data_IF_706352572693
#
_entry.id   IF_706352572693
#
_cell.length_a   1.000
_cell.length_b   1.000
_cell.length_c   1.000
_cell.angle_alpha   90.00
_cell.angle_beta   90.00
_cell.angle_gamma   90.00
#
_symmetry.space_group_name_H-M   'P 1'
#
loop_
_entity.id
_entity.type
_entity.pdbx_description
1 polymer ?
#
# COMPACT_ATOMS: atom_id res chain seq x y z
N UNK A 1 21.41 25.19 -3.50
CA UNK A 1 20.44 25.62 -3.89
C UNK A 1 18.56 25.00 -3.45
N UNK A 2 18.05 26.07 -3.55
CA UNK A 2 17.03 25.08 -2.83
C UNK A 2 16.02 24.44 -3.91
N UNK A 3 15.51 23.17 -3.52
CA UNK A 3 14.63 22.14 -4.53
C UNK A 3 13.62 22.86 -5.07
N UNK A 4 13.61 22.30 -6.34
CA UNK A 4 12.40 23.48 -7.29
C UNK A 4 10.98 22.46 -7.02
N UNK A 5 10.51 21.89 -5.60
CA UNK A 5 9.18 20.91 -5.38
C UNK A 5 8.40 21.75 -5.50
N UNK A 6 7.47 21.62 -6.33
CA UNK A 6 6.36 22.33 -6.63
C UNK A 6 5.12 21.34 -5.74
N UNK A 7 4.56 21.50 -4.80
CA UNK A 7 3.25 21.16 -3.84
C UNK A 7 1.99 21.60 -4.46
N UNK A 8 0.97 21.48 -4.63
CA UNK A 8 -0.42 21.34 -4.97
C UNK A 8 -0.83 20.47 -4.39
N UNK A 9 -2.60 20.50 -4.17
CA UNK A 9 -3.74 19.70 -3.87
C UNK A 9 -4.49 19.87 -5.14
N UNK A 10 -5.29 18.87 -5.35
CA UNK A 10 -6.55 18.61 -6.11
C UNK A 10 -7.79 17.73 -5.75
N UNK A 11 -9.09 17.85 -5.78
CA UNK A 11 -9.80 17.38 -5.93
C UNK A 11 -10.43 16.39 -6.49
N UNK A 12 -10.86 15.16 -7.14
CA UNK A 12 -11.71 14.39 -7.84
C UNK A 12 -12.85 13.82 -7.08
N UNK A 13 -13.43 13.53 -8.07
CA UNK A 13 -14.90 12.59 -8.11
C UNK A 13 -14.35 10.94 -8.52
N UNK A 14 -14.50 10.12 -7.53
CA UNK A 14 -13.93 9.20 -7.74
C UNK A 14 -14.97 8.24 -7.84
N UNK A 15 -15.84 7.78 -9.37
CA UNK A 15 -16.93 6.95 -9.43
C UNK A 15 -16.88 6.00 -8.98
N UNK A 16 -15.45 4.89 -8.86
CA UNK A 16 -15.43 3.62 -8.50
C UNK A 16 -15.50 3.61 -7.26
N UNK A 17 -15.86 4.53 -6.34
CA UNK A 17 -16.26 4.68 -4.72
C UNK A 17 -17.83 4.76 -4.27
N UNK A 18 -18.32 5.11 -5.68
CA UNK A 18 -20.13 5.66 -5.55
C UNK A 18 -20.85 4.65 -5.24
N UNK A 19 -21.62 4.14 -3.43
CA UNK A 19 -22.14 3.90 -2.95
C UNK A 19 -21.37 1.87 -2.49
N UNK A 20 -19.86 3.12 -1.98
CA UNK A 20 -19.59 1.79 -1.12
C UNK A 20 -20.06 1.16 0.13
N UNK A 21 -20.06 0.06 0.86
CA UNK A 21 -20.24 -0.30 1.71
C UNK A 21 -19.92 0.74 3.09
N UNK A 22 -18.51 0.95 3.18
CA UNK A 22 -18.58 1.54 4.32
C UNK A 22 -18.92 3.22 4.28
N UNK A 23 -19.82 3.74 2.94
CA UNK A 23 -19.76 5.10 3.05
C UNK A 23 -18.93 6.45 2.51
N UNK A 24 -17.85 5.78 2.55
CA UNK A 24 -16.80 6.61 2.61
C UNK A 24 -16.56 7.61 1.38
N UNK A 25 -16.37 8.93 1.66
CA UNK A 25 -16.23 9.94 0.34
C UNK A 25 -16.11 9.66 -0.87
N UNK A 26 -16.77 10.09 -1.91
CA UNK A 26 -16.68 9.92 -3.19
C UNK A 26 -15.54 11.00 -3.24
N UNK A 27 -15.38 12.40 -3.00
CA UNK A 27 -15.00 13.42 -3.69
C UNK A 27 -12.97 12.87 -2.34
N UNK A 28 -12.46 12.95 -3.41
CA UNK A 28 -10.88 12.42 -2.75
C UNK A 28 -9.86 13.73 -3.05
N UNK A 29 -8.99 13.71 -2.45
CA UNK A 29 -7.64 14.36 -2.58
C UNK A 29 -6.83 13.39 -3.01
N UNK A 30 -6.15 14.17 -3.92
CA UNK A 30 -4.86 13.71 -4.48
C UNK A 30 -3.50 14.68 -4.12
N UNK A 31 -2.92 15.02 -3.62
CA UNK A 31 -1.72 15.99 -3.14
C UNK A 31 -0.99 15.39 -4.12
N UNK A 32 -0.36 16.41 -4.99
CA UNK A 32 0.51 16.36 -6.44
C UNK A 32 1.97 17.07 -6.13
N UNK A 33 3.04 16.14 -5.99
CA UNK A 33 4.55 16.70 -5.89
C UNK A 33 5.26 16.83 -7.50
N UNK A 34 5.93 17.73 -7.67
CA UNK A 34 6.46 18.03 -9.10
C UNK A 34 7.72 18.40 -9.02
N UNK A 35 8.69 17.89 -9.69
CA UNK A 35 10.06 18.56 -9.74
C UNK A 35 10.32 18.56 -11.33
N UNK A 36 10.83 19.60 -11.77
CA UNK A 36 10.93 19.96 -13.33
C UNK A 36 9.93 19.25 -14.43
N UNK A 37 8.97 19.17 -14.20
CA UNK A 37 7.92 18.34 -14.98
C UNK A 37 7.27 19.14 -16.27
N UNK A 38 7.39 18.06 -17.25
CA UNK A 38 7.01 18.75 -18.42
C UNK A 38 6.52 17.32 -19.24
N UNK A 39 6.65 17.59 -20.58
CA UNK A 39 5.61 16.74 -21.16
C UNK A 39 5.84 15.17 -21.35
N UNK A 40 7.50 14.63 -21.50
CA UNK A 40 8.16 13.75 -21.48
C UNK A 40 8.20 12.49 -19.94
N UNK A 41 7.87 13.67 -18.63
CA UNK A 41 8.21 12.91 -17.47
C UNK A 41 7.10 12.27 -16.78
N UNK A 42 7.87 11.66 -16.38
CA UNK A 42 7.24 10.02 -15.60
C UNK A 42 6.29 10.35 -14.66
N UNK A 43 4.82 9.83 -14.10
CA UNK A 43 4.31 10.21 -13.28
C UNK A 43 4.25 8.76 -11.96
N UNK A 44 4.85 8.97 -10.80
CA UNK A 44 4.56 7.72 -9.83
C UNK A 44 3.66 8.39 -9.07
N UNK A 45 2.93 6.93 -8.72
CA UNK A 45 1.72 7.06 -7.53
C UNK A 45 2.43 6.25 -6.19
N UNK A 46 2.20 6.97 -5.32
CA UNK A 46 2.29 6.72 -4.11
C UNK A 46 0.91 6.63 -2.72
N UNK A 47 1.23 5.32 -2.53
CA UNK A 47 0.37 4.86 -1.58
C UNK A 47 0.77 4.48 -0.55
N UNK A 48 -0.10 5.39 0.76
CA UNK A 48 -0.03 5.46 1.89
C UNK A 48 0.13 4.03 2.44
N UNK A 49 0.69 3.17 3.94
CA UNK A 49 0.30 2.11 4.83
C UNK A 49 -0.77 2.10 5.85
N UNK A 50 -0.89 1.61 6.08
CA UNK A 50 -1.81 1.48 6.89
C UNK A 50 -2.04 2.76 8.36
N UNK A 51 -3.08 3.03 8.32
CA UNK A 51 -3.30 4.30 9.10
C UNK A 51 -2.53 5.53 8.27
N UNK A 52 -2.46 5.42 7.56
CA UNK A 52 -1.42 6.43 6.71
C UNK A 52 -2.71 7.19 5.32
N UNK A 53 -2.52 8.36 5.73
CA UNK A 53 -3.42 9.27 4.30
C UNK A 53 -1.90 9.72 3.50
N UNK A 54 -2.76 10.84 2.46
CA UNK A 54 -1.76 11.30 1.60
C UNK A 54 -0.95 12.45 2.17
N UNK A 55 -1.77 13.10 3.51
CA UNK A 55 -1.10 14.11 4.25
C UNK A 55 0.37 13.61 4.87
N UNK A 56 0.15 12.11 5.14
CA UNK A 56 1.10 11.66 5.81
C UNK A 56 2.78 11.89 5.55
N UNK A 57 2.58 11.53 4.27
CA UNK A 57 4.03 11.54 3.11
C UNK A 57 4.25 13.56 3.20
N UNK A 58 3.48 14.23 3.42
CA UNK A 58 3.73 15.57 4.59
C UNK A 58 4.19 16.21 5.55
N UNK A 59 4.25 15.11 6.62
CA UNK A 59 4.41 15.39 7.72
C UNK A 59 6.19 15.11 7.91
N UNK A 60 6.39 16.22 8.99
CA UNK A 60 7.32 16.32 9.41
C UNK A 60 7.99 15.17 10.26
N UNK A 61 9.34 14.55 10.05
CA UNK A 61 9.63 13.31 11.29
C UNK A 61 11.14 14.14 12.33
N UNK A 62 10.97 14.01 13.05
CA UNK A 62 12.38 13.63 14.43
C UNK A 62 13.23 13.10 14.22
N UNK A 63 12.56 11.22 14.00
CA UNK A 63 13.44 10.39 13.91
C UNK A 63 13.95 9.62 12.98
N UNK A 64 13.76 10.30 12.01
CA UNK A 64 14.42 10.14 10.14
C UNK A 64 14.35 11.17 9.44
N UNK A 65 14.60 11.03 8.64
CA UNK A 65 14.43 11.83 7.38
C UNK A 65 13.00 11.66 6.76
N UNK A 66 12.01 12.72 6.43
CA UNK A 66 10.67 12.42 5.73
C UNK A 66 11.18 12.60 4.73
N UNK A 67 9.84 12.21 4.13
CA UNK A 67 9.95 11.57 2.84
C UNK A 67 9.95 13.03 1.73
N UNK A 68 9.65 14.38 2.08
CA UNK A 68 9.62 15.74 1.69
C UNK A 68 11.13 15.86 1.33
N UNK A 69 11.89 16.01 2.70
CA UNK A 69 13.31 15.82 2.78
C UNK A 69 13.87 15.10 1.96
N UNK A 70 13.70 13.82 1.84
CA UNK A 70 13.74 12.80 0.64
C UNK A 70 14.30 13.14 -0.78
N UNK A 71 13.19 13.79 -0.94
CA UNK A 71 12.82 14.28 -2.28
C UNK A 71 13.62 15.29 -2.49
N UNK A 72 13.78 16.19 -1.57
CA UNK A 72 14.51 17.65 -1.99
C UNK A 72 16.11 17.08 -1.87
N UNK A 73 16.65 15.81 -1.18
CA UNK A 73 17.70 15.51 -1.41
C UNK A 73 17.99 14.57 -2.68
N UNK A 74 17.05 13.99 -3.37
CA UNK A 74 16.95 13.25 -4.65
C UNK A 74 17.32 14.60 -5.64
N UNK A 75 16.62 15.66 -5.50
CA UNK A 75 16.57 16.81 -6.67
C UNK A 75 17.54 17.15 -6.84
N UNK A 76 18.50 17.75 -5.10
CA UNK A 76 19.55 18.35 -5.19
C UNK A 76 20.97 17.34 -5.88
N UNK A 77 20.80 16.41 -5.85
CA UNK A 77 22.03 14.91 -6.09
C UNK A 77 21.05 14.76 -7.58
N UNK A 78 20.02 15.01 -8.43
CA UNK A 78 20.03 14.62 -9.62
C UNK A 78 19.50 15.89 -9.94
N UNK A 79 19.79 17.18 -10.40
CA UNK A 79 19.17 18.62 -10.80
C UNK A 79 18.25 18.32 -11.86
N UNK A 80 18.62 18.12 -13.11
CA UNK A 80 18.03 17.54 -14.34
C UNK A 80 16.65 16.41 -14.34
N UNK A 81 16.67 15.97 -13.35
CA UNK A 81 15.31 14.74 -12.86
C UNK A 81 14.52 15.24 -13.21
N UNK A 82 13.06 14.86 -13.45
CA UNK A 82 11.98 14.90 -13.60
C UNK A 82 11.00 14.29 -13.95
N UNK A 83 9.54 14.81 -12.87
CA UNK A 83 8.53 13.71 -12.43
C UNK A 83 7.63 14.60 -11.73
N UNK A 84 6.64 14.02 -11.90
CA UNK A 84 5.60 14.35 -11.22
C UNK A 84 4.88 12.59 -10.05
N UNK A 85 4.60 13.43 -8.61
CA UNK A 85 4.17 12.70 -7.67
C UNK A 85 2.76 12.54 -7.19
N UNK A 86 1.85 11.80 -7.75
CA UNK A 86 0.92 12.01 -6.85
C UNK A 86 0.67 10.77 -6.07
N UNK A 87 -0.23 11.55 -4.54
CA UNK A 87 -0.22 11.10 -3.58
C UNK A 87 -1.74 11.19 -3.22
N UNK A 88 -2.46 9.64 -3.71
CA UNK A 88 -4.36 10.08 -3.40
C UNK A 88 -4.70 9.94 -1.95
N UNK A 89 -5.52 10.29 -1.99
CA UNK A 89 -5.99 10.06 -0.10
C UNK A 89 -7.25 8.18 -0.51
N UNK A 90 -6.93 7.22 -0.12
CA UNK A 90 -7.33 6.05 0.24
C UNK A 90 -7.71 5.85 1.58
N UNK A 91 -7.51 6.57 2.52
CA UNK A 91 -7.88 6.41 3.75
C UNK A 91 -9.56 5.75 3.68
N UNK A 92 -9.82 4.89 4.52
CA UNK A 92 -11.23 4.27 4.39
C UNK A 92 -11.92 4.45 5.77
N UNK A 93 -13.28 4.35 6.33
CA UNK A 93 -13.73 4.45 7.31
C UNK A 93 -13.15 2.93 8.63
N UNK A 94 -11.98 2.14 7.70
CA UNK A 94 -11.58 1.01 8.46
C UNK A 94 -10.14 1.36 9.27
N UNK A 95 -9.68 2.69 8.75
CA UNK A 95 -8.29 3.53 9.16
C UNK A 95 -7.19 3.00 7.94
N UNK A 96 -7.56 2.39 7.07
CA UNK A 96 -6.18 1.87 6.02
C UNK A 96 -6.90 1.02 4.64
N UNK A 97 -6.20 0.54 4.09
CA UNK A 97 -6.27 0.67 2.52
C UNK A 97 -5.20 -0.86 2.31
N UNK A 98 -5.73 -1.61 1.64
CA UNK A 98 -5.20 -3.01 0.97
C UNK A 98 -5.08 -2.48 -0.44
N UNK A 99 -5.35 -1.63 -1.29
CA UNK A 99 -5.80 -1.27 -2.67
C UNK A 99 -6.37 -2.34 -3.26
N UNK A 100 -7.49 -3.20 -3.42
CA UNK A 100 -8.12 -4.08 -3.45
C UNK A 100 -9.75 -4.01 -3.57
N UNK A 101 -10.72 -4.47 -4.71
CA UNK A 101 -12.05 -3.85 -4.72
C UNK A 101 -12.50 -5.12 -3.70
N UNK A 102 -13.12 -5.31 -2.72
CA UNK A 102 -14.16 -5.25 -1.55
C UNK A 102 -15.77 -5.09 -1.68
N UNK A 103 -16.67 -6.45 -1.43
CA UNK A 103 -18.08 -6.02 -1.30
C UNK A 103 -18.13 -5.35 0.42
N UNK A 104 -17.19 -5.27 0.89
CA UNK A 104 -16.99 -5.20 2.21
C UNK A 104 -16.42 -3.60 2.49
N UNK A 105 -15.65 -2.87 1.60
CA UNK A 105 -15.14 -1.97 1.80
C UNK A 105 -15.61 -0.97 0.48
N UNK A 106 -15.02 -0.94 -0.78
CA UNK A 106 -15.44 -0.38 -1.63
C UNK A 106 -14.21 -0.84 -3.22
N UNK A 107 -14.46 -0.43 -4.15
CA UNK A 107 -13.73 -0.53 -5.34
C UNK A 107 -12.23 0.09 -5.60
N UNK A 108 -11.30 0.10 -4.20
CA UNK A 108 -10.16 0.68 -4.25
C UNK A 108 -9.19 0.76 -4.72
N UNK A 109 -9.26 -0.53 -5.78
CA UNK A 109 -7.90 -0.93 -6.75
C UNK A 109 -8.59 -0.31 -7.91
N UNK A 110 -10.32 0.20 -8.45
CA UNK A 110 -11.28 0.95 -9.48
C UNK A 110 -10.39 2.44 -9.01
N UNK A 111 -10.46 2.69 -8.25
CA UNK A 111 -10.25 4.14 -7.46
C UNK A 111 -8.98 4.75 -8.17
N UNK A 112 -8.03 3.53 -7.91
CA UNK A 112 -6.30 3.98 -8.28
C UNK A 112 -6.14 3.74 -9.54
N UNK A 113 -7.12 2.85 -10.60
CA UNK A 113 -6.27 2.94 -11.65
C UNK A 113 -7.01 2.84 -12.43
N UNK A 114 -8.56 3.64 -12.30
CA UNK A 114 -9.44 4.15 -12.85
C UNK A 114 -9.40 5.36 -12.82
N UNK A 115 -9.96 5.71 -11.80
CA UNK A 115 -10.21 7.46 -11.20
C UNK A 115 -8.99 8.36 -11.45
N UNK A 116 -8.20 8.12 -10.59
CA UNK A 116 -6.82 8.57 -9.85
C UNK A 116 -5.91 8.45 -11.39
N UNK A 117 -5.62 7.51 -12.12
CA UNK A 117 -5.08 7.29 -13.19
C UNK A 117 -5.85 7.98 -14.62
N UNK A 118 -7.59 7.61 -14.27
CA UNK A 118 -7.72 8.73 -15.10
C UNK A 118 -7.87 10.13 -15.26
N UNK A 119 -7.71 10.51 -14.03
CA UNK A 119 -7.65 11.72 -13.89
C UNK A 119 -6.31 12.24 -14.42
N UNK A 120 -5.19 11.62 -14.14
CA UNK A 120 -3.99 11.62 -14.67
C UNK A 120 -3.66 12.32 -15.54
N UNK A 121 -3.92 11.15 -16.91
CA UNK A 121 -3.88 11.31 -18.02
C UNK A 121 -5.03 12.10 -18.38
N UNK A 122 -5.90 12.25 -18.05
CA UNK A 122 -7.13 13.48 -18.35
C UNK A 122 -6.42 14.84 -18.47
N UNK A 123 -5.07 15.42 -17.22
CA UNK A 123 -4.95 16.88 -17.07
C UNK A 123 -3.42 16.79 -17.47
N UNK A 124 -2.67 15.50 -17.92
CA UNK A 124 -1.09 15.58 -18.05
C UNK A 124 -1.13 14.63 -19.70
N UNK A 125 -1.67 14.34 -20.20
CA UNK A 125 -1.74 13.38 -20.93
C UNK A 125 -0.95 11.75 -21.07
N UNK A 126 -1.36 10.89 -21.76
CA UNK A 126 -0.14 9.56 -21.29
C UNK A 126 0.81 9.72 -20.64
N UNK A 127 1.21 8.99 -19.95
CA UNK A 127 2.63 9.19 -19.18
C UNK A 127 3.16 7.82 -18.99
N UNK A 128 4.19 7.62 -18.74
CA UNK A 128 4.72 6.41 -17.97
C UNK A 128 5.06 6.08 -16.81
N UNK A 129 3.66 5.48 -16.41
CA UNK A 129 3.39 5.22 -14.80
C UNK A 129 4.36 4.16 -13.88
N UNK A 130 4.80 4.93 -12.88
CA UNK A 130 5.64 3.55 -11.83
C UNK A 130 4.71 3.65 -10.48
N UNK A 131 4.84 2.97 -9.74
CA UNK A 131 3.80 2.93 -8.46
C UNK A 131 4.98 2.72 -7.42
N UNK A 132 4.34 3.21 -6.09
CA UNK A 132 5.34 2.58 -5.22
C UNK A 132 4.79 3.19 -3.87
N UNK A 133 5.13 2.31 -2.52
CA UNK A 133 4.33 2.28 -1.36
C UNK A 133 5.18 1.89 0.03
N UNK A 134 5.06 2.06 0.87
CA UNK A 134 5.48 1.00 2.41
C UNK A 134 4.37 0.55 2.91
N UNK A 135 4.56 -0.71 3.61
CA UNK A 135 3.88 -1.65 4.54
C UNK A 135 2.57 -1.68 3.75
N UNK A 136 1.23 -1.73 3.98
CA UNK A 136 -0.24 -1.73 3.16
C UNK A 136 0.19 -1.12 1.64
N UNK A 137 0.55 -0.04 1.78
CA UNK A 137 1.38 1.04 0.10
C UNK A 137 2.26 -0.06 -0.31
N UNK A 138 3.01 -0.58 0.27
CA UNK A 138 4.06 -1.48 -0.73
C UNK A 138 3.28 -2.83 -1.65
N UNK A 139 2.59 -3.40 -0.41
CA UNK A 139 1.79 -4.44 -0.79
C UNK A 139 0.47 -3.90 -1.85
N UNK A 140 0.38 -2.54 -1.48
CA UNK A 140 -0.80 -1.98 -2.78
C UNK A 140 0.18 -2.15 -3.76
N UNK A 141 1.34 -1.74 -4.41
CA UNK A 141 2.17 -1.18 -5.15
C UNK A 141 2.00 -2.37 -6.34
N UNK A 142 2.75 -4.05 -5.18
CA UNK A 142 2.82 -5.12 -6.01
C UNK A 142 1.41 -5.55 -6.80
N UNK A 143 0.37 -5.49 -6.19
CA UNK A 143 -1.08 -6.00 -6.16
C UNK A 143 -1.49 -5.76 -7.33
N UNK A 144 -1.49 -4.09 -7.21
CA UNK A 144 -1.99 -3.09 -8.37
C UNK A 144 -0.72 -3.66 -10.19
N UNK A 145 0.24 -3.47 -9.48
CA UNK A 145 1.16 -4.38 -11.02
C UNK A 145 1.02 -5.16 -11.04
N UNK A 146 0.73 -6.23 -10.74
CA UNK A 146 0.84 -8.19 -11.41
C UNK A 146 -0.94 -7.81 -11.61
N UNK A 147 -1.72 -7.34 -11.12
CA UNK A 147 -2.94 -7.21 -11.68
C UNK A 147 -3.89 -6.51 -12.87
N UNK A 148 -2.59 -5.26 -12.89
CA UNK A 148 -3.01 -4.37 -14.23
C UNK A 148 -1.53 -4.05 -14.55
N UNK A 149 -0.84 -5.01 -15.52
CA UNK A 149 0.53 -5.64 -16.26
C UNK A 149 0.59 -4.49 -16.99
N UNK A 150 -0.24 -3.58 -18.02
CA UNK A 150 0.07 -2.70 -18.77
C UNK A 150 -0.23 -1.60 -18.06
N UNK A 151 -0.58 -1.33 -17.30
CA UNK A 151 -1.01 -0.04 -16.21
C UNK A 151 0.71 0.94 -16.24
N UNK A 152 1.14 -0.19 -14.99
CA UNK A 152 2.49 0.00 -14.31
C UNK A 152 3.56 -0.35 -15.34
N UNK A 153 5.03 0.37 -15.66
CA UNK A 153 5.90 -0.03 -15.94
C UNK A 153 7.17 -0.58 -14.74
N UNK A 154 6.75 -0.32 -13.60
CA UNK A 154 7.80 -0.99 -12.27
C UNK A 154 7.13 -0.45 -10.80
N UNK A 155 7.55 -1.02 -10.02
CA UNK A 155 6.78 -0.74 -8.43
C UNK A 155 8.29 -0.69 -7.69
N UNK A 156 8.05 0.09 -6.55
CA UNK A 156 8.89 0.50 -5.62
C UNK A 156 7.92 -0.25 -3.91
N UNK A 157 8.75 -1.63 -3.65
CA UNK A 157 8.04 -1.57 -1.99
C UNK A 157 9.10 -1.80 -1.55
N UNK A 158 8.55 -0.94 -0.44
CA UNK A 158 8.97 -0.76 1.32
C UNK A 158 8.44 -1.43 2.06
N UNK A 159 8.87 -2.34 2.75
CA UNK A 159 8.36 -3.36 4.13
C UNK A 159 6.73 -3.90 3.29
N UNK A 160 6.39 -3.93 2.39
CA UNK A 160 5.15 -4.46 1.43
C UNK A 160 4.94 -5.46 2.30
N UNK A 161 3.64 -5.78 3.29
CA UNK A 161 3.05 -7.08 3.53
C UNK A 161 2.79 -8.12 2.50
N UNK A 162 3.94 -9.11 3.44
CA UNK A 162 4.13 -10.16 2.76
C UNK A 162 4.82 -11.63 3.97
N UNK A 163 4.14 -12.73 3.65
CA UNK A 163 4.40 -13.52 4.32
C UNK A 163 3.54 -13.71 5.75
N UNK A 164 2.23 -14.15 5.38
CA UNK A 164 0.70 -13.68 6.19
C UNK A 164 0.61 -14.15 7.15
N UNK A 165 1.68 -15.44 7.45
CA UNK A 165 1.93 -16.50 8.81
C UNK A 165 2.35 -15.59 9.97
N UNK A 166 3.49 -14.82 8.89
CA UNK A 166 4.79 -13.95 10.58
C UNK A 166 3.84 -12.26 10.20
N UNK A 167 3.43 -11.68 9.66
CA UNK A 167 3.09 -10.19 9.64
C UNK A 167 1.40 -10.21 10.31
N UNK A 168 0.56 -11.39 10.10
CA UNK A 168 -0.87 -11.27 10.68
C UNK A 168 -1.18 -12.07 11.82
N UNK A 169 -1.11 -13.28 11.53
CA UNK A 169 -1.54 -14.46 12.56
C UNK A 169 -1.39 -14.03 14.26
N UNK A 170 -0.30 -13.33 14.25
CA UNK A 170 0.35 -12.64 15.40
C UNK A 170 -0.92 -11.86 16.04
N UNK A 171 -1.28 -11.12 15.97
CA UNK A 171 -2.75 -10.27 16.06
C UNK A 171 -3.92 -10.76 16.57
N UNK A 172 -4.00 -12.12 15.55
CA UNK A 172 -4.94 -12.72 15.75
C UNK A 172 -5.97 -12.90 17.32
N UNK A 173 -4.58 -13.63 18.54
CA UNK A 173 -4.77 -12.86 19.77
C UNK A 173 -5.73 -11.57 20.75
N UNK A 174 -5.18 -10.78 20.25
CA UNK A 174 -5.43 -9.21 20.91
C UNK A 174 -7.06 -9.50 20.37
N UNK A 175 -7.09 -9.63 18.70
CA UNK A 175 -8.38 -9.66 17.72
C UNK A 175 -9.46 -10.58 18.52
N UNK A 176 -9.34 -11.52 19.21
CA UNK A 176 -10.25 -12.53 19.43
C UNK A 176 -10.57 -12.21 20.35
N UNK A 177 -9.72 -11.22 21.66
CA UNK A 177 -10.09 -11.10 23.15
C UNK A 177 -11.16 -9.89 22.50
N UNK A 178 -10.50 -8.64 21.58
CA UNK A 178 -11.40 -7.67 21.31
C UNK A 178 -12.39 -7.59 21.08
N UNK A 179 -12.82 -8.70 19.93
CA UNK A 179 -14.24 -8.90 19.13
C UNK A 179 -14.85 -9.77 20.14
N UNK A 180 -14.65 -10.77 21.29
CA UNK A 180 -15.36 -11.73 21.77
C UNK A 180 -16.70 -11.70 22.77
N UNK A 181 -16.48 -10.51 23.36
CA UNK A 181 -16.93 -10.04 24.57
C UNK A 181 -18.78 -9.50 23.43
N UNK A 182 -18.61 -8.66 22.82
CA UNK A 182 -19.54 -7.48 22.58
C UNK A 182 -20.13 -7.93 20.52
N UNK A 183 -18.77 -8.72 20.00
CA UNK A 183 -18.80 -8.52 18.68
C UNK A 183 -17.79 -7.71 17.95
N UNK A 184 -17.87 -8.30 17.07
CA UNK A 184 -17.16 -7.00 15.80
C UNK A 184 -17.67 -5.87 15.61
N UNK A 185 -19.24 -5.74 15.35
CA UNK A 185 -19.66 -4.45 15.31
C UNK A 185 -19.33 -3.03 16.66
N UNK A 186 -20.00 -4.22 17.41
CA UNK A 186 -19.55 -3.11 18.90
C UNK A 186 -18.27 -2.89 19.30
N UNK A 187 -17.03 -3.60 19.06
CA UNK A 187 -15.66 -3.07 18.80
C UNK A 187 -15.57 -2.02 17.81
N UNK A 188 -16.09 -2.22 16.47
CA UNK A 188 -15.72 -0.95 15.46
C UNK A 188 -16.39 0.30 15.94
N UNK A 189 -17.38 0.80 16.60
CA UNK A 189 -18.12 1.50 17.02
C UNK A 189 -17.24 2.17 18.32
N UNK A 190 -17.01 1.21 19.59
CA UNK A 190 -16.09 1.94 20.41
C UNK A 190 -14.89 2.47 20.08
N UNK A 191 -14.54 1.87 19.11
CA UNK A 191 -12.96 2.38 18.26
C UNK A 191 -13.34 3.83 18.06
N UNK A 192 -14.25 3.83 17.08
CA UNK A 192 -14.82 5.27 16.32
C UNK A 192 -14.62 6.30 17.34
N UNK A 193 -15.68 6.13 18.95
CA UNK A 193 -15.95 6.55 19.69
C UNK A 193 -14.89 7.36 20.52
N UNK A 194 -13.75 6.24 20.33
CA UNK A 194 -12.47 6.44 21.45
C UNK A 194 -11.84 7.30 21.20
N UNK A 195 -11.13 8.49 22.27
CA UNK A 195 -10.17 9.54 21.93
C UNK A 195 -8.85 8.44 22.00
N UNK A 196 -8.78 7.61 21.96
CA UNK A 196 -7.07 6.94 22.47
C UNK A 196 -7.59 5.14 21.92
N UNK A 197 -5.98 4.99 21.32
CA UNK A 197 -6.41 3.09 21.14
C UNK A 197 -5.04 2.74 21.87
N UNK A 198 -5.10 1.55 22.61
CA UNK A 198 -4.24 0.69 22.78
C UNK A 198 -3.25 -0.09 21.94
N UNK A 199 -2.46 -0.67 21.89
CA UNK A 199 -1.78 -1.21 21.11
C UNK A 199 -2.44 -2.55 20.59
N UNK A 200 -3.39 -3.37 21.75
CA UNK A 200 -4.45 -4.31 21.70
C UNK A 200 -5.55 -3.90 20.46
N UNK A 201 -6.36 -2.32 20.79
CA UNK A 201 -7.39 -1.99 19.83
C UNK A 201 -6.40 -1.86 18.68
N UNK A 202 -5.45 -1.39 18.07
CA UNK A 202 -4.57 -1.28 17.10
C UNK A 202 -4.33 -2.47 16.25
N UNK A 203 -3.91 -3.02 16.78
CA UNK A 203 -3.85 -5.10 16.45
C UNK A 203 -5.08 -5.51 15.80
N UNK A 204 -6.59 -5.18 16.12
CA UNK A 204 -7.85 -6.09 16.48
C UNK A 204 -8.06 -5.30 15.43
N UNK A 205 -8.30 -3.47 14.84
CA UNK A 205 -8.56 -2.73 14.35
C UNK A 205 -8.03 -3.40 13.04
N UNK A 206 -6.43 -3.24 12.67
CA UNK A 206 -5.63 -4.11 12.13
C UNK A 206 -6.70 -5.55 10.78
N UNK A 207 -6.80 -6.29 12.22
CA UNK A 207 -7.74 -7.45 11.61
C UNK A 207 -8.99 -7.38 11.17
N UNK A 208 -9.61 -6.50 12.06
CA UNK A 208 -10.58 -6.10 11.28
C UNK A 208 -10.59 -5.39 9.35
N UNK A 209 -9.98 -4.72 9.19
CA UNK A 209 -9.76 -4.15 8.05
C UNK A 209 -9.36 -5.46 7.29
N UNK A 210 -8.03 -6.06 7.12
CA UNK A 210 -7.91 -6.94 6.57
C UNK A 210 -8.68 -8.21 6.27
N UNK A 211 -9.40 -8.49 7.53
CA UNK A 211 -10.90 -9.52 7.18
C UNK A 211 -11.57 -8.95 5.87
N UNK A 212 -12.28 -7.54 6.10
CA UNK A 212 -12.92 -6.80 5.28
C UNK A 212 -12.66 -6.81 3.73
N UNK A 213 -10.95 -6.88 3.41
CA UNK A 213 -10.21 -7.00 2.28
C UNK A 213 -9.98 -8.24 1.42
N UNK A 214 -9.77 -9.31 2.52
CA UNK A 214 -8.86 -10.82 2.39
C UNK A 214 -10.35 -11.71 2.33
N UNK A 215 -11.36 -11.45 3.45
CA UNK A 215 -12.33 -12.45 3.82
C UNK A 215 -13.65 -11.85 3.81
N UNK A 216 -14.28 -10.93 2.50
CA UNK A 216 -15.50 -10.38 2.64
C UNK A 216 -16.62 -11.65 1.95
N UNK A 217 -18.11 -11.72 3.23
CA UNK A 217 -18.45 -12.83 2.82
C UNK A 217 -19.54 -12.76 1.73
N UNK A 218 -19.27 -14.11 0.94
CA UNK A 218 -19.55 -14.28 -0.39
C UNK A 218 -21.15 -13.76 -0.63
N UNK A 219 -21.82 -14.23 0.52
CA UNK A 219 -23.49 -14.14 0.41
C UNK A 219 -24.35 -13.15 0.84
N UNK A 220 -23.28 -12.38 1.64
CA UNK A 220 -24.19 -11.16 2.65
C UNK A 220 -22.35 -9.62 2.27
N UNK A 221 -23.25 -8.73 1.72
CA UNK A 221 -22.64 -7.66 1.60
C UNK A 221 -22.45 -7.09 2.53
N UNK A 222 -21.65 -6.61 2.67
CA UNK A 222 -21.05 -6.19 4.21
C UNK A 222 -20.61 -6.32 5.20
N UNK A 223 -20.92 -8.06 5.16
CA UNK A 223 -20.52 -9.07 6.27
C UNK A 223 -18.60 -9.36 6.18
N UNK A 224 -18.20 -9.66 7.37
CA UNK A 224 -16.97 -9.64 6.98
C UNK A 224 -16.81 -11.04 7.90
N UNK A 225 -16.21 -12.45 6.89
CA UNK A 225 -15.47 -13.61 7.42
C UNK A 225 -13.95 -13.55 8.45
N UNK A 226 -14.45 -13.55 9.59
CA UNK A 226 -13.35 -13.53 10.58
C UNK A 226 -12.45 -14.93 10.31
N UNK A 227 -11.21 -14.64 10.45
CA UNK A 227 -10.46 -16.12 10.25
C UNK A 227 -10.01 -16.99 11.32
N UNK A 228 -10.73 -16.80 12.57
CA UNK A 228 -10.81 -17.73 13.44
C UNK A 228 -12.32 -17.94 14.15
N UNK A 229 -13.10 -18.82 14.95
CA UNK A 229 -14.10 -18.37 15.91
C UNK A 229 -13.55 -17.75 16.99
N UNK A 230 -14.59 -17.16 17.44
CA UNK A 230 -14.62 -15.79 18.53
C UNK A 230 -15.58 -16.61 19.74
N UNK A 231 -15.39 -18.03 20.22
CA UNK A 231 -16.11 -18.37 20.88
C UNK A 231 -15.00 -19.35 21.64
N UNK A 232 -14.03 -20.18 20.54
CA UNK A 232 -12.96 -21.06 21.01
C UNK A 232 -11.60 -20.28 20.71
N UNK A 233 -11.67 -19.35 19.92
CA UNK A 233 -10.35 -18.83 19.35
C UNK A 233 -8.93 -19.93 18.21
N UNK A 234 -9.96 -20.78 17.94
CA UNK A 234 -9.25 -21.36 17.06
C UNK A 234 -9.47 -20.96 15.45
N UNK A 235 -8.39 -21.39 14.45
CA UNK A 235 -8.27 -20.37 13.44
C UNK A 235 -9.48 -21.32 12.42
N UNK A 236 -9.70 -20.60 11.66
CA UNK A 236 -10.63 -21.44 10.45
C UNK A 236 -10.00 -21.09 9.34
N UNK A 237 -9.53 -22.29 9.15
CA UNK A 237 -8.81 -22.64 7.84
C UNK A 237 -9.01 -22.48 6.34
N UNK A 238 -10.60 -22.76 6.20
CA UNK A 238 -11.05 -22.41 4.92
C UNK A 238 -11.48 -20.68 4.58
N UNK A 239 -11.31 -19.90 5.98
CA UNK A 239 -11.40 -18.57 5.72
C UNK A 239 -9.68 -18.14 5.55
N UNK A 240 -9.02 -18.75 6.13
CA UNK A 240 -7.54 -18.05 6.14
C UNK A 240 -6.95 -18.39 4.96
N UNK A 241 -7.30 -19.63 4.39
CA UNK A 241 -7.11 -19.66 3.12
C UNK A 241 -7.13 -18.75 2.31
N UNK A 242 -8.28 -18.01 2.15
CA UNK A 242 -8.76 -16.74 1.37
C UNK A 242 -7.64 -15.86 1.22
N UNK A 243 -7.22 -15.28 2.78
CA UNK A 243 -6.06 -14.57 3.25
C UNK A 243 -5.07 -14.98 2.00
N UNK A 244 -4.70 -16.01 2.22
CA UNK A 244 -2.56 -16.94 1.76
C UNK A 244 -3.36 -16.73 0.38
N UNK A 245 -4.29 -16.61 -0.28
CA UNK A 245 -4.47 -16.46 -1.85
C UNK A 245 -3.88 -15.10 -2.14
N UNK A 246 -4.00 -14.20 -0.86
CA UNK A 246 -3.32 -12.62 -1.35
C UNK A 246 -2.18 -12.29 -1.14
N UNK A 247 -1.19 -13.53 -0.24
CA UNK A 247 -0.29 -13.25 -0.09
C UNK A 247 1.29 -13.38 -0.93
N UNK A 248 1.65 -11.67 -0.98
CA UNK A 248 2.56 -11.88 -2.17
C UNK A 248 3.54 -12.75 -2.26
N UNK A 249 4.25 -13.72 -1.17
CA UNK A 249 5.07 -14.77 -1.01
C UNK A 249 4.93 -15.89 -1.33
N UNK A 250 3.52 -15.90 -1.89
CA UNK A 250 2.64 -17.09 -2.06
C UNK A 250 2.45 -17.45 -3.21
N UNK A 251 1.82 -15.93 -3.55
CA UNK A 251 1.01 -15.51 -4.80
C UNK A 251 2.13 -15.53 -6.41
N UNK A 252 3.12 -14.58 -6.00
CA UNK A 252 4.26 -14.15 -6.81
C UNK A 252 4.45 -15.12 -7.91
N UNK A 253 4.53 -16.42 -7.74
CA UNK A 253 4.55 -17.21 -8.89
C UNK A 253 4.18 -17.50 -9.93
N UNK A 254 2.60 -17.24 -9.24
CA UNK A 254 1.62 -17.34 -10.62
C UNK A 254 1.16 -16.01 -11.32
N UNK A 255 2.04 -14.72 -11.13
CA UNK A 255 2.46 -14.09 -11.76
C UNK A 255 3.41 -13.16 -12.58
N UNK A 256 4.48 -14.23 -12.45
CA UNK A 256 5.87 -14.13 -12.57
C UNK A 256 5.91 -13.67 -14.47
N UNK A 257 4.39 -13.89 -15.32
CA UNK A 257 4.32 -13.04 -17.00
C UNK A 257 3.98 -11.65 -16.80
N UNK A 258 3.45 -11.41 -15.78
CA UNK A 258 2.61 -9.62 -15.36
C UNK A 258 4.16 -9.22 -14.88
N UNK A 259 4.64 -9.66 -14.16
CA UNK A 259 6.51 -8.98 -13.83
C UNK A 259 7.57 -8.92 -14.52
N UNK A 260 7.43 -9.67 -16.09
CA UNK A 260 8.80 -9.19 -16.93
C UNK A 260 8.31 -7.80 -17.56
N UNK A 261 9.53 -7.76 -17.70
CA UNK A 261 10.22 -6.35 -18.32
C UNK A 261 9.21 -5.32 -17.43
N UNK A 262 8.96 -5.48 -16.52
CA UNK A 262 9.41 -4.56 -15.19
C UNK A 262 10.03 -4.15 -14.21
N UNK A 263 10.42 -2.74 -13.68
CA UNK A 263 11.58 -2.12 -12.71
C UNK A 263 11.06 -2.69 -11.25
N UNK A 264 11.17 -3.43 -10.68
CA UNK A 264 11.39 -4.29 -9.51
C UNK A 264 12.07 -3.63 -8.48
N UNK A 265 11.49 -3.22 -7.63
CA UNK A 265 13.01 -2.59 -5.85
C UNK A 265 12.13 -3.41 -5.13
N UNK A 266 12.32 -3.98 -4.41
CA UNK A 266 12.35 -4.21 -3.27
C UNK A 266 13.18 -4.11 -2.14
N UNK A 267 12.74 -3.28 -0.68
CA UNK A 267 13.54 -3.23 0.47
C UNK A 267 13.07 -3.27 1.65
N UNK A 268 13.46 -3.88 2.77
CA UNK A 268 12.84 -4.30 3.77
C UNK A 268 14.26 -4.05 4.81
N UNK A 269 13.84 -3.71 5.93
CA UNK A 269 14.36 -4.03 7.68
C UNK A 269 14.54 -5.50 7.78
N UNK A 270 15.47 -5.75 8.30
CA UNK A 270 16.03 -7.47 8.34
C UNK A 270 15.70 -7.53 10.09
N UNK A 271 15.32 -6.80 10.62
CA UNK A 271 14.58 -6.21 12.22
C UNK A 271 13.25 -5.54 11.77
N UNK A 272 12.54 -5.95 10.47
CA UNK A 272 10.68 -5.59 10.53
C UNK A 272 9.98 -6.22 11.67
N UNK A 273 9.19 -5.38 12.64
CA UNK A 273 8.69 -5.43 13.63
C UNK A 273 7.27 -6.44 13.77
N UNK A 274 7.22 -6.62 12.13
CA UNK A 274 5.64 -7.50 11.85
C UNK A 274 6.44 -8.73 10.72
N UNK A 275 7.83 -8.56 10.87
CA UNK A 275 8.52 -10.15 9.95
C UNK A 275 8.38 -10.09 8.85
N UNK A 276 7.79 -9.38 8.05
CA UNK A 276 8.00 -8.64 6.21
C UNK A 276 9.06 -9.00 5.89
N UNK A 277 10.25 -9.04 6.23
CA UNK A 277 11.98 -9.16 5.62
C UNK A 277 11.81 -11.07 5.16
N UNK A 278 10.68 -11.78 5.93
CA UNK A 278 11.19 -13.45 5.70
C UNK A 278 10.34 -13.21 4.52
N UNK A 279 9.02 -12.69 4.71
CA UNK A 279 7.69 -13.04 3.20
C UNK A 279 8.64 -12.55 2.09
N UNK A 280 9.26 -11.18 2.16
CA UNK A 280 9.95 -10.58 0.91
C UNK A 280 11.45 -11.35 0.79
N UNK A 281 11.72 -11.70 1.35
CA UNK A 281 13.21 -13.10 1.40
C UNK A 281 12.75 -14.30 0.27
N UNK A 282 11.00 -14.53 0.60
CA UNK A 282 10.30 -15.94 -0.27
C UNK A 282 10.41 -14.95 -1.66
N UNK A 283 9.56 -13.93 -1.89
CA UNK A 283 9.56 -13.00 -2.79
C UNK A 283 10.95 -13.06 -3.77
N UNK A 284 11.86 -12.75 -3.64
CA UNK A 284 13.47 -12.38 -3.70
C UNK A 284 13.84 -13.61 -4.87
N UNK A 285 13.48 -15.10 -3.75
CA UNK A 285 14.38 -16.17 -4.03
C UNK A 285 13.35 -16.53 -5.30
N UNK A 286 12.04 -16.78 -5.28
CA UNK A 286 10.95 -16.82 -6.16
C UNK A 286 11.32 -16.39 -7.61
N UNK A 287 11.79 -14.56 -7.88
CA UNK A 287 11.85 -13.97 -8.79
C UNK A 287 13.41 -13.96 -9.39
N UNK A 288 13.93 -14.69 -8.40
CA UNK A 288 15.60 -14.94 -8.69
C UNK A 288 15.36 -16.35 -9.81
N UNK A 289 15.15 -17.30 -9.31
CA UNK A 289 14.54 -18.52 -9.70
C UNK A 289 13.79 -18.69 -10.73
N UNK A 290 12.98 -17.52 -11.14
CA UNK A 290 12.19 -17.50 -12.34
C UNK A 290 13.15 -16.83 -13.14
N UNK A 291 14.15 -16.38 -12.72
CA UNK A 291 14.53 -15.30 -13.97
C UNK A 291 14.18 -13.89 -14.53
N UNK A 292 13.50 -13.39 -13.43
CA UNK A 292 13.17 -11.82 -13.17
C UNK A 292 14.17 -10.99 -12.14
N UNK A 293 14.47 -10.10 -13.66
CA UNK A 293 15.30 -8.98 -12.72
C UNK A 293 14.71 -7.93 -11.62
N UNK A 294 15.36 -7.99 -10.73
CA UNK A 294 14.55 -7.21 -9.65
C UNK A 294 15.77 -6.70 -8.29
N UNK A 295 15.54 -5.40 -7.94
CA UNK A 295 16.63 -5.20 -6.96
C UNK A 295 15.76 -5.41 -5.70
N UNK A 296 16.71 -6.49 -4.56
CA UNK A 296 16.47 -6.50 -3.46
C UNK A 296 17.51 -6.26 -2.30
N UNK A 297 17.01 -5.45 -1.04
CA UNK A 297 17.67 -5.14 -0.12
C UNK A 297 17.22 -5.20 0.96
N UNK A 298 18.08 -5.63 2.09
CA UNK A 298 17.65 -5.69 3.33
C UNK A 298 18.62 -4.92 4.41
N UNK A 299 18.17 -3.99 5.03
CA UNK A 299 19.21 -2.62 5.93
C UNK A 299 18.86 -3.39 7.47
N UNK A 300 19.83 -2.55 8.21
CA UNK A 300 20.03 -3.15 9.70
C UNK A 300 18.22 -1.77 10.04
N UNK A 301 17.48 -1.99 9.79
CA UNK A 301 16.44 -1.48 10.12
C UNK A 301 15.28 -2.52 10.48
N UNK A 302 14.14 -1.28 11.46
CA UNK A 302 12.74 -2.00 12.09
C UNK A 302 12.06 -1.75 10.51
N UNK A 303 10.54 -1.84 10.63
CA UNK A 303 9.58 -1.51 9.75
C UNK A 303 9.21 -0.21 9.71
N UNK A 304 9.22 0.61 10.62
CA UNK A 304 9.34 2.40 11.14
C UNK A 304 10.58 3.49 10.49
N UNK A 305 10.32 4.50 10.03
CA UNK A 305 11.36 5.45 10.11
C UNK A 305 11.91 5.25 9.25
N UNK A 306 11.65 4.29 7.92
CA UNK A 306 12.67 3.94 6.83
C UNK A 306 12.10 4.52 5.66
N UNK A 307 11.68 5.85 5.86
CA UNK A 307 11.22 6.40 4.73
C UNK A 307 12.39 6.84 3.54
N UNK A 308 13.13 6.91 4.33
CA UNK A 308 14.33 7.84 3.46
C UNK A 308 14.87 6.38 2.34
N UNK A 309 14.77 5.21 2.39
CA UNK A 309 14.59 4.60 1.07
C UNK A 309 14.69 4.85 0.17
N UNK A 310 13.45 5.63 0.00
CA UNK A 310 12.93 6.50 -1.29
C UNK A 310 14.20 7.04 -1.78
N UNK A 311 15.63 7.66 -1.41
CA UNK A 311 16.29 8.13 -2.22
C UNK A 311 17.27 7.48 -2.69
N UNK A 312 17.06 6.23 -2.14
CA UNK A 312 17.43 4.63 -3.52
C UNK A 312 17.01 4.40 -4.58
N UNK A 313 15.48 3.93 -4.13
CA UNK A 313 14.54 3.35 -4.75
C UNK A 313 13.85 4.41 -6.10
N UNK A 314 13.44 5.41 -5.65
CA UNK A 314 12.60 6.29 -6.58
C UNK A 314 13.39 6.85 -7.64
N UNK A 315 14.95 7.36 -7.57
CA UNK A 315 15.33 7.56 -8.46
C UNK A 315 15.72 6.12 -9.56
N UNK A 316 16.10 5.19 -8.88
CA UNK A 316 16.01 4.03 -10.09
C UNK A 316 14.77 3.68 -10.95
N UNK A 317 13.47 3.73 -10.03
CA UNK A 317 12.60 3.66 -11.20
C UNK A 317 12.01 4.71 -12.05
N UNK A 318 12.61 6.38 -11.64
CA UNK A 318 12.38 7.26 -12.30
C UNK A 318 13.18 7.21 -14.02
N UNK A 319 14.23 6.57 -13.30
CA UNK A 319 15.32 6.55 -14.54
C UNK A 319 14.75 5.76 -15.75
N UNK A 320 14.48 4.11 -15.26
CA UNK A 320 14.28 3.36 -16.06
C UNK A 320 12.82 3.63 -16.73
N UNK A 321 11.95 4.67 -16.34
CA UNK A 321 10.78 4.89 -16.54
C UNK A 321 11.02 6.28 -18.16
N UNK A 322 11.76 6.77 -17.56
CA UNK A 322 12.68 7.67 -18.63
C UNK A 322 13.06 7.12 -19.64
N UNK A 323 13.68 5.63 -19.31
CA UNK A 323 14.42 5.19 -20.80
C UNK A 323 13.53 4.65 -21.64
N UNK A 324 11.96 4.27 -21.09
CA UNK A 324 10.91 3.52 -21.87
C UNK A 324 10.29 4.57 -23.20
#
# INVERSE_FOLDING_TARGET
MASNLTISKVSIHAASLESNYLGDPTSRDIILVAHNFHDESPILIGLAGFFGTSLSFLNRSYSSRDFISTLERICSGMPDLSFMIALPDSMTSLYGNQYMNSSCVGNYEDFITKDVVGFLQKSYGKRKLGIFGKSSGGFGAYNLTIRNPNLFSGFVDVSGDSGFEYCYLRDFPDSIEAFRKDGLNAFLEKFRKSPTHSRQDLNAMGTAAMAAFYSPNRNEIGKIDLPFDLHTGLLDYEIWKRWIEHDPARNIKSYIQSLRNKKIIMQVGNRDEFSINIGMRSMHETLGLAGIDHEYNEYDEGHFSIDYLYEYSLPMLLSYLKSL
#
